data_IF_070062702230
#
_entry.id   IF_070062702230
#
_cell.length_a   1.000
_cell.length_b   1.000
_cell.length_c   1.000
_cell.angle_alpha   90.00
_cell.angle_beta   90.00
_cell.angle_gamma   90.00
#
_symmetry.space_group_name_H-M   'P 1'
#
loop_
_entity.id
_entity.type
_entity.pdbx_description
1 polymer ?
#
# COMPACT_ATOMS: atom_id res chain seq x y z
N UNK A 1 -1.09 24.26 -6.44
CA UNK A 1 -0.44 24.04 -4.96
C UNK A 1 0.56 24.43 -4.77
N UNK A 2 1.43 24.54 -3.46
CA UNK A 2 2.17 24.75 -2.79
C UNK A 2 3.46 23.75 -2.94
N UNK A 3 4.85 23.85 -3.38
CA UNK A 3 5.82 23.13 -3.15
C UNK A 3 6.23 22.08 -2.30
N UNK A 4 6.48 20.83 -3.14
CA UNK A 4 6.55 19.75 -2.33
C UNK A 4 8.32 20.06 -1.81
N UNK A 5 8.12 20.11 -0.54
CA UNK A 5 9.86 20.27 0.06
C UNK A 5 10.32 19.15 0.45
N UNK A 6 11.33 18.00 -0.23
CA UNK A 6 12.03 16.96 0.54
C UNK A 6 13.08 17.73 1.35
N UNK A 7 13.45 16.39 2.40
CA UNK A 7 14.21 17.15 3.58
C UNK A 7 15.65 16.09 3.01
N UNK A 8 16.81 17.01 2.93
CA UNK A 8 18.12 17.04 2.22
C UNK A 8 18.34 15.50 2.72
N UNK A 9 19.41 14.51 2.19
CA UNK A 9 19.65 12.93 2.29
C UNK A 9 21.05 13.22 3.75
N UNK A 10 21.07 14.70 3.61
CA UNK A 10 22.05 14.73 5.17
C UNK A 10 21.47 14.82 6.54
N UNK A 11 20.16 15.17 6.08
CA UNK A 11 19.56 15.45 7.26
C UNK A 11 18.14 14.09 8.17
N UNK A 12 18.52 12.85 7.84
CA UNK A 12 17.83 11.76 7.25
C UNK A 12 18.39 10.73 7.22
N UNK A 13 18.63 9.60 8.29
CA UNK A 13 19.06 7.91 8.26
C UNK A 13 18.51 7.40 6.62
N UNK A 14 17.25 7.51 6.55
CA UNK A 14 16.40 6.94 5.51
C UNK A 14 15.95 8.03 4.30
N UNK A 15 15.70 7.12 3.56
CA UNK A 15 15.62 8.22 2.18
C UNK A 15 13.88 7.92 1.77
N UNK A 16 13.58 6.47 2.35
CA UNK A 16 12.37 5.93 2.04
C UNK A 16 12.19 4.62 3.32
N UNK A 17 10.80 5.41 3.65
CA UNK A 17 10.56 3.88 4.93
C UNK A 17 8.65 4.01 4.39
N UNK A 18 8.78 2.83 3.97
CA UNK A 18 7.12 1.87 4.02
C UNK A 18 6.79 1.30 5.35
N UNK A 19 5.35 1.32 5.72
CA UNK A 19 4.48 0.61 6.44
C UNK A 19 3.49 0.21 5.85
N UNK A 20 2.98 -1.30 5.85
CA UNK A 20 2.17 -1.97 5.47
C UNK A 20 2.98 -3.48 6.28
N UNK A 21 1.81 -4.44 4.94
CA UNK A 21 2.39 -6.09 5.24
C UNK A 21 2.86 -6.47 4.46
N UNK A 22 3.83 -7.19 4.54
CA UNK A 22 4.81 -7.96 4.04
C UNK A 22 4.06 -9.46 3.58
N UNK A 23 3.59 -9.69 2.57
CA UNK A 23 2.99 -11.60 2.79
C UNK A 23 3.77 -12.38 1.63
N UNK A 24 3.80 -13.54 1.52
CA UNK A 24 4.22 -14.22 0.63
C UNK A 24 3.36 -14.45 -0.44
N UNK A 25 3.60 -14.26 -1.55
CA UNK A 25 2.77 -14.54 -2.82
C UNK A 25 3.16 -15.88 -3.65
N UNK A 26 2.37 -16.97 -3.93
CA UNK A 26 2.22 -18.12 -4.45
C UNK A 26 2.03 -17.82 -6.03
N UNK A 27 2.91 -17.99 -6.90
CA UNK A 27 2.16 -18.15 -8.20
C UNK A 27 2.32 -19.52 -9.09
N UNK A 28 1.44 -19.88 -9.40
CA UNK A 28 0.88 -21.42 -10.11
C UNK A 28 1.28 -21.39 -11.00
N UNK A 29 2.45 -20.36 -11.84
CA UNK A 29 2.53 -20.38 -13.55
C UNK A 29 1.65 -20.30 -14.38
N UNK A 30 1.62 -21.18 -15.11
CA UNK A 30 0.28 -20.66 -16.27
C UNK A 30 -1.12 -21.40 -16.19
N UNK A 31 -0.78 -22.26 -14.87
CA UNK A 31 -1.62 -22.98 -14.15
C UNK A 31 -3.02 -22.13 -13.56
N UNK A 32 -4.33 -22.65 -12.79
CA UNK A 32 -4.83 -22.41 -11.73
C UNK A 32 -4.64 -22.65 -10.44
N UNK A 33 -4.53 -21.83 -9.25
CA UNK A 33 -4.49 -21.89 -7.98
C UNK A 33 -5.10 -23.03 -7.89
N UNK A 34 -6.49 -23.83 -7.95
CA UNK A 34 -7.35 -24.97 -7.59
C UNK A 34 -6.72 -26.14 -8.56
N UNK A 35 -5.82 -26.12 -9.13
CA UNK A 35 -5.55 -27.10 -9.91
C UNK A 35 -3.87 -27.14 -9.86
N UNK A 36 -3.11 -26.63 -8.93
CA UNK A 36 -1.66 -26.06 -8.92
C UNK A 36 -1.55 -27.19 -8.14
N UNK A 37 0.09 -27.80 -8.52
CA UNK A 37 0.73 -28.93 -7.45
C UNK A 37 2.26 -28.21 -7.17
N UNK A 38 2.73 -27.40 -7.79
CA UNK A 38 3.84 -26.23 -7.65
C UNK A 38 3.80 -24.40 -7.40
N UNK A 39 4.03 -24.06 -6.48
CA UNK A 39 4.36 -22.54 -6.75
C UNK A 39 5.92 -22.07 -6.77
N UNK A 40 5.54 -20.91 -7.41
CA UNK A 40 6.36 -19.87 -7.09
C UNK A 40 6.29 -19.42 -6.05
N UNK A 41 7.29 -18.64 -5.12
CA UNK A 41 6.82 -18.11 -3.95
C UNK A 41 7.62 -16.77 -4.38
N UNK A 42 6.99 -15.81 -3.74
CA UNK A 42 7.69 -14.28 -3.77
C UNK A 42 7.38 -13.59 -2.44
N UNK A 43 7.84 -12.34 -1.92
CA UNK A 43 7.67 -11.12 -1.07
C UNK A 43 6.76 -10.42 -2.07
N UNK A 44 5.85 -9.84 -1.05
CA UNK A 44 5.27 -8.49 -1.63
C UNK A 44 4.20 -7.64 -0.80
N UNK A 45 3.46 -6.99 -1.69
CA UNK A 45 3.03 -6.01 -0.08
C UNK A 45 3.33 -4.38 -1.03
N UNK A 46 1.68 -3.83 -0.75
CA UNK A 46 1.87 -2.46 -1.93
C UNK A 46 2.48 -1.44 -1.18
N UNK A 47 2.82 -1.32 -0.03
CA UNK A 47 3.91 -0.41 0.66
C UNK A 47 5.55 -0.93 0.74
N UNK A 48 5.33 -2.25 1.06
CA UNK A 48 7.19 -2.87 0.79
C UNK A 48 7.47 -2.92 -0.97
N UNK A 49 6.36 -2.99 -1.84
CA UNK A 49 6.99 -3.04 -3.12
C UNK A 49 7.90 -1.85 -3.59
N UNK A 50 7.36 -0.58 -2.65
CA UNK A 50 7.84 0.89 -2.84
C UNK A 50 9.12 0.84 -2.29
N UNK A 51 9.23 0.11 -1.29
CA UNK A 51 10.57 0.22 -0.60
C UNK A 51 11.61 -0.51 -0.92
N UNK A 52 11.29 -1.55 -1.58
CA UNK A 52 12.06 -2.26 -2.40
C UNK A 52 12.49 -1.69 -3.69
N UNK A 53 11.55 -1.02 -4.86
CA UNK A 53 11.90 -0.51 -5.74
C UNK A 53 12.50 0.76 -5.61
N UNK A 54 12.36 1.41 -3.95
CA UNK A 54 13.29 2.63 -3.44
C UNK A 54 14.43 2.29 -4.01
N UNK A 55 15.13 0.95 -3.12
CA UNK A 55 16.41 0.31 -2.97
C UNK A 55 16.91 -0.15 -4.27
N UNK A 56 16.21 -1.41 -5.16
CA UNK A 56 16.31 -1.85 -6.21
C UNK A 56 16.86 -1.39 -7.50
N UNK A 57 15.82 0.06 -7.78
CA UNK A 57 15.91 0.94 -9.12
C UNK A 57 16.90 2.38 -8.59
N UNK A 58 16.99 2.73 -7.48
CA UNK A 58 17.24 4.05 -7.24
C UNK A 58 18.21 4.19 -6.51
N UNK A 59 18.93 3.05 -5.43
CA UNK A 59 20.16 2.75 -4.87
C UNK A 59 19.67 3.70 -2.81
N UNK A 60 18.49 4.23 -3.04
CA UNK A 60 18.05 4.60 -1.80
C UNK A 60 18.20 3.89 -0.36
N UNK A 61 18.36 4.38 0.44
CA UNK A 61 18.55 3.96 1.79
C UNK A 61 16.72 3.77 2.13
N UNK A 62 16.28 2.33 2.01
CA UNK A 62 14.82 2.29 2.61
C UNK A 62 14.38 1.27 3.78
N UNK A 63 13.69 1.09 4.53
CA UNK A 63 13.44 0.39 5.62
C UNK A 63 11.84 0.08 5.32
N UNK A 64 11.61 -0.79 6.15
CA UNK A 64 10.39 -1.66 6.45
C UNK A 64 9.68 -1.27 7.25
N UNK A 65 8.36 -1.19 7.94
CA UNK A 65 7.91 -1.00 9.11
C UNK A 65 6.29 -1.91 8.90
N UNK A 66 6.31 -3.54 9.21
CA UNK A 66 6.31 -4.65 9.28
C UNK A 66 5.73 -4.67 10.63
N UNK A 67 4.58 -6.18 10.80
CA UNK A 67 5.20 -7.44 11.99
C UNK A 67 5.51 -8.62 11.23
N UNK A 68 5.84 -9.42 11.42
CA UNK A 68 6.09 -11.09 11.30
C UNK A 68 5.96 -11.91 12.37
N UNK A 69 5.82 -13.31 12.10
CA UNK A 69 5.48 -14.22 13.14
C UNK A 69 6.95 -14.78 13.10
N UNK A 70 7.09 -15.09 14.61
CA UNK A 70 8.54 -16.15 14.49
C UNK A 70 8.25 -17.51 14.49
N UNK A 71 8.67 -17.44 13.21
CA UNK A 71 8.49 -18.94 12.62
C UNK A 71 9.16 -19.05 11.17
N UNK A 72 8.92 -20.59 10.56
CA UNK A 72 10.09 -20.29 9.79
C UNK A 72 9.58 -19.79 8.13
N UNK A 73 8.13 -19.38 8.23
CA UNK A 73 7.37 -18.18 7.24
C UNK A 73 8.02 -17.23 7.37
N UNK A 74 7.87 -16.38 8.10
CA UNK A 74 8.11 -15.53 8.85
C UNK A 74 10.13 -14.80 8.24
N UNK A 75 10.53 -16.22 8.81
CA UNK A 75 12.34 -15.99 8.26
C UNK A 75 12.15 -16.19 7.26
N UNK A 76 11.63 -16.97 6.40
CA UNK A 76 11.02 -16.52 4.84
C UNK A 76 10.95 -15.45 4.45
N UNK A 77 9.95 -14.83 4.60
CA UNK A 77 10.03 -13.47 4.28
C UNK A 77 11.30 -12.39 4.80
N UNK A 78 11.84 -12.44 5.70
CA UNK A 78 13.10 -11.66 6.40
C UNK A 78 13.64 -11.98 5.55
N UNK A 79 13.96 -13.25 5.12
CA UNK A 79 15.03 -13.55 3.70
C UNK A 79 15.07 -13.03 2.44
N UNK A 80 14.01 -12.95 2.14
CA UNK A 80 13.40 -12.58 0.67
C UNK A 80 13.39 -10.71 0.81
N UNK A 81 13.05 -10.05 2.39
CA UNK A 81 13.22 -8.88 2.43
C UNK A 81 14.99 -8.19 2.11
N UNK A 82 15.69 -9.25 2.68
CA UNK A 82 17.20 -8.84 3.00
C UNK A 82 17.48 -9.38 1.63
N UNK A 83 17.09 -9.80 0.73
CA UNK A 83 17.55 -10.17 -0.83
C UNK A 83 17.25 -9.13 -1.18
N UNK A 84 15.71 -8.62 -1.46
CA UNK A 84 15.25 -7.19 -1.77
C UNK A 84 16.35 -6.07 -1.39
N UNK A 85 17.03 -6.03 -0.17
CA UNK A 85 18.08 -4.37 0.29
C UNK A 85 17.75 -3.93 1.22
N UNK A 86 16.14 -3.99 1.62
CA UNK A 86 15.39 -3.16 2.35
C UNK A 86 15.71 -3.40 4.17
N UNK A 87 16.12 -2.45 5.02
CA UNK A 87 16.51 -2.73 6.02
C UNK A 87 15.11 -2.99 7.05
N UNK A 88 14.99 -3.92 7.78
CA UNK A 88 14.02 -4.49 8.48
C UNK A 88 14.77 -4.36 10.41
N UNK A 89 14.95 -3.39 11.09
CA UNK A 89 15.28 -3.12 11.89
C UNK A 89 13.71 -2.16 12.56
N UNK A 90 13.09 -2.15 11.81
CA UNK A 90 11.70 -1.60 12.57
C UNK A 90 10.60 -2.81 12.06
N UNK A 91 10.79 -4.39 12.50
CA UNK A 91 9.85 -5.46 12.61
C UNK A 91 9.96 -5.63 13.61
N UNK A 92 8.21 -5.68 14.02
CA UNK A 92 7.58 -6.04 14.77
C UNK A 92 7.65 -7.76 14.66
N UNK A 93 8.30 -8.24 15.46
CA UNK A 93 8.27 -9.79 15.74
C UNK A 93 7.43 -10.15 16.69
N UNK A 94 6.42 -11.04 16.44
CA UNK A 94 5.24 -12.20 17.20
C UNK A 94 5.34 -13.15 17.69
N UNK A 95 4.91 -13.38 18.49
CA UNK A 95 5.04 -15.07 18.94
C UNK A 95 3.91 -15.94 18.31
N UNK A 96 5.16 -17.15 17.88
CA UNK A 96 4.00 -17.80 16.92
C UNK A 96 3.33 -18.80 17.85
N UNK A 97 1.90 -19.34 17.56
CA UNK A 97 1.22 -20.05 18.70
C UNK A 97 1.27 -21.98 18.21
N UNK A 98 2.45 -22.22 16.95
CA UNK A 98 2.55 -23.57 16.60
C UNK A 98 1.85 -23.93 15.78
N UNK A 99 0.59 -23.14 15.45
CA UNK A 99 -0.72 -23.68 14.37
C UNK A 99 -0.51 -22.54 13.77
N UNK A 100 -0.38 -21.55 13.74
CA UNK A 100 -0.93 -20.22 13.15
C UNK A 100 -2.70 -19.71 13.46
N UNK A 101 -2.80 -20.20 14.51
CA UNK A 101 -4.44 -19.89 14.87
C UNK A 101 -4.35 -18.16 15.16
N UNK A 102 -3.51 -17.73 16.01
CA UNK A 102 -3.33 -16.41 16.51
C UNK A 102 -3.08 -16.07 15.88
N UNK A 103 -1.65 -16.09 14.80
CA UNK A 103 -0.34 -15.01 14.04
C UNK A 103 0.01 -16.12 13.46
N UNK A 104 0.07 -15.74 12.39
CA UNK A 104 0.84 -15.52 10.81
C UNK A 104 0.97 -14.96 9.74
N UNK A 105 2.24 -15.60 8.98
CA UNK A 105 2.17 -14.58 7.92
C UNK A 105 0.97 -14.44 6.73
N UNK A 106 0.62 -13.38 6.20
CA UNK A 106 0.10 -12.96 5.02
C UNK A 106 -0.03 -13.69 4.16
N UNK A 107 -0.98 -14.43 2.96
CA UNK A 107 -0.88 -15.25 1.75
C UNK A 107 -1.69 -14.78 0.90
N UNK A 108 -0.66 -14.68 -0.38
CA UNK A 108 -1.50 -14.52 -1.82
C UNK A 108 -1.45 -15.40 -2.66
N UNK A 109 -2.51 -15.96 -3.44
CA UNK A 109 -2.36 -16.42 -4.30
C UNK A 109 -2.80 -15.71 -5.73
N UNK A 110 -1.72 -15.88 -6.65
CA UNK A 110 -1.96 -14.77 -7.83
C UNK A 110 -2.06 -15.50 -8.88
N UNK A 111 -2.95 -16.30 -9.58
CA UNK A 111 -2.87 -16.40 -10.95
C UNK A 111 -2.80 -15.11 -12.30
N UNK A 112 -2.13 -15.81 -13.26
CA UNK A 112 -1.65 -14.61 -14.58
C UNK A 112 -2.73 -14.47 -15.32
N UNK A 113 -3.48 -13.35 -15.49
CA UNK A 113 -3.94 -13.47 -16.73
C UNK A 113 -3.61 -13.48 -18.04
N UNK A 114 -4.37 -14.29 -18.90
CA UNK A 114 -3.54 -14.81 -20.41
C UNK A 114 -4.84 -14.79 -21.50
N UNK A 115 -4.47 -13.63 -22.35
CA UNK A 115 -5.67 -14.09 -23.31
C UNK A 115 -6.82 -13.22 -23.07
N UNK A 116 -7.75 -13.91 -23.41
CA UNK A 116 -9.50 -13.71 -22.82
C UNK A 116 -9.60 -13.97 -21.02
N UNK A 117 -8.43 -14.82 -20.62
CA UNK A 117 -8.63 -15.53 -19.31
C UNK A 117 -8.34 -14.40 -18.41
N UNK A 118 -9.12 -13.73 -17.49
CA UNK A 118 -8.88 -12.66 -16.32
C UNK A 118 -7.71 -13.53 -15.36
N UNK A 119 -6.84 -12.58 -14.87
CA UNK A 119 -5.79 -12.52 -13.93
C UNK A 119 -7.17 -12.49 -12.61
N UNK A 120 -7.00 -13.50 -11.34
CA UNK A 120 -7.54 -13.66 -10.12
C UNK A 120 -6.46 -13.86 -9.53
N UNK A 121 -7.16 -13.45 -8.38
CA UNK A 121 -6.19 -12.89 -6.80
C UNK A 121 -6.97 -14.15 -5.60
N UNK A 122 -6.29 -14.89 -4.72
CA UNK A 122 -6.92 -15.34 -3.73
C UNK A 122 -6.04 -14.67 -2.73
N UNK A 123 -6.74 -14.10 -1.49
CA UNK A 123 -5.81 -13.61 -0.58
C UNK A 123 -6.64 -14.92 0.74
N UNK A 124 -5.58 -15.12 1.75
CA UNK A 124 -5.84 -15.70 2.56
C UNK A 124 -4.70 -14.93 4.08
N UNK A 125 -5.29 -13.77 4.61
CA UNK A 125 -4.62 -12.70 5.51
C UNK A 125 -5.37 -12.30 6.90
N UNK A 126 -6.29 -13.66 6.98
CA UNK A 126 -6.96 -13.24 8.48
C UNK A 126 -5.66 -13.89 9.33
N UNK A 127 -5.56 -13.05 10.79
CA UNK A 127 -4.60 -13.23 11.78
C UNK A 127 -3.46 -13.16 11.05
N UNK A 128 -3.01 -12.10 10.53
CA UNK A 128 -1.74 -12.05 10.13
C UNK A 128 -1.09 -11.07 11.09
N UNK A 129 0.10 -11.87 11.17
CA UNK A 129 1.04 -10.48 12.29
C UNK A 129 1.10 -8.79 11.89
N UNK A 130 1.48 -8.56 10.79
CA UNK A 130 0.84 -6.91 9.99
C UNK A 130 -0.69 -6.86 10.61
N UNK A 131 -1.69 -7.77 10.90
CA UNK A 131 -3.17 -7.45 10.76
C UNK A 131 -3.33 -6.75 12.12
N UNK A 132 -2.19 -6.98 13.42
CA UNK A 132 -2.76 -6.69 14.31
C UNK A 132 -1.69 -5.70 15.22
N UNK A 133 -0.86 -4.96 14.00
CA UNK A 133 -0.70 -3.82 14.86
C UNK A 133 -1.02 -2.90 14.95
N UNK A 134 -1.02 -1.98 16.29
CA UNK A 134 -2.03 -1.21 17.43
C UNK A 134 -1.26 -0.19 17.13
N UNK A 135 -2.11 1.21 17.20
CA UNK A 135 -1.26 2.54 18.22
C UNK A 135 -0.20 2.34 19.08
N UNK A 136 0.91 3.04 19.51
CA UNK A 136 1.89 2.84 20.22
C UNK A 136 3.09 1.74 19.87
N UNK A 137 2.74 1.01 19.40
CA UNK A 137 3.61 -0.49 19.09
C UNK A 137 4.84 -0.09 18.15
N UNK A 138 5.01 1.00 17.54
CA UNK A 138 5.80 1.74 16.57
C UNK A 138 6.34 2.89 17.53
N UNK A 139 7.71 3.02 17.77
CA UNK A 139 7.98 4.30 18.22
C UNK A 139 8.75 5.52 16.52
N UNK A 140 7.38 6.39 16.61
CA UNK A 140 7.55 7.06 15.65
C UNK A 140 8.34 8.03 15.76
N UNK A 141 8.31 8.45 17.04
CA UNK A 141 9.12 9.66 17.41
C UNK A 141 10.95 9.53 16.97
N UNK A 142 11.36 8.09 17.40
CA UNK A 142 12.63 7.12 16.75
C UNK A 142 12.94 7.65 15.69
N UNK A 143 11.96 7.33 14.84
CA UNK A 143 11.81 6.43 13.42
C UNK A 143 11.83 8.08 12.85
N UNK A 144 11.27 8.92 13.01
CA UNK A 144 10.79 9.92 12.30
C UNK A 144 11.71 11.60 13.23
N UNK A 145 12.03 11.50 14.43
CA UNK A 145 12.83 12.43 14.76
C UNK A 145 14.31 12.27 15.14
N UNK A 146 14.49 11.18 15.26
CA UNK A 146 15.85 11.04 15.83
C UNK A 146 16.94 10.36 14.22
N UNK A 147 16.04 9.18 13.79
CA UNK A 147 16.83 8.74 12.55
C UNK A 147 16.57 9.62 11.22
N UNK A 148 15.25 10.05 11.17
CA UNK A 148 15.16 11.35 10.17
C UNK A 148 14.57 10.47 9.09
N UNK A 149 13.36 10.87 8.62
CA UNK A 149 13.03 10.08 6.96
C UNK A 149 12.37 10.95 6.14
N UNK A 150 12.83 10.48 4.96
CA UNK A 150 12.33 11.73 3.64
C UNK A 150 11.12 11.87 3.24
N UNK A 151 11.16 10.72 2.88
CA UNK A 151 9.59 10.11 2.53
C UNK A 151 8.85 8.70 2.89
N UNK A 152 8.00 9.00 3.68
CA UNK A 152 7.02 7.92 4.39
C UNK A 152 5.98 7.57 3.38
N UNK A 153 5.74 6.19 3.46
CA UNK A 153 4.89 5.67 2.17
C UNK A 153 4.33 4.57 2.70
N UNK A 154 2.36 4.56 2.94
CA UNK A 154 1.93 3.51 3.56
C UNK A 154 0.53 3.63 2.68
N UNK A 155 -0.22 2.73 2.60
CA UNK A 155 -1.62 2.56 1.64
C UNK A 155 -3.55 2.07 2.29
N UNK A 156 -3.87 2.17 1.71
CA UNK A 156 -5.21 1.34 2.51
C UNK A 156 -5.10 0.17 2.19
N UNK A 157 -4.85 -0.90 1.34
CA UNK A 157 -4.95 -1.78 1.47
C UNK A 157 -4.32 -2.43 3.25
N UNK A 158 -3.22 -1.45 3.90
CA UNK A 158 -2.70 -1.54 5.15
C UNK A 158 -4.12 -1.15 6.20
N UNK A 159 -4.18 -0.11 5.70
CA UNK A 159 -5.27 0.68 6.65
C UNK A 159 -6.90 -0.29 6.54
N UNK A 160 -6.88 -1.14 5.18
CA UNK A 160 -8.48 -1.85 5.79
C UNK A 160 -8.17 -3.28 6.15
N UNK A 161 -6.62 -3.45 7.01
CA UNK A 161 -7.29 -4.85 7.13
C UNK A 161 -7.81 -5.11 8.88
N UNK A 162 -7.68 -4.09 9.06
CA UNK A 162 -8.35 -4.23 10.98
C UNK A 162 -8.35 -2.56 11.04
N UNK A 163 -9.76 -2.74 11.62
CA UNK A 163 -9.70 -1.13 12.95
C UNK A 163 -8.49 -0.55 13.04
N UNK A 164 -7.73 -1.12 14.14
CA UNK A 164 -5.95 -1.08 14.72
C UNK A 164 -5.18 -0.80 13.66
N UNK A 165 -5.48 -1.29 12.83
CA UNK A 165 -4.25 -0.90 11.59
C UNK A 165 -4.15 0.40 10.52
N UNK A 166 -6.17 0.86 10.91
CA UNK A 166 -6.89 2.02 10.29
C UNK A 166 -5.92 3.14 11.21
N UNK A 167 -5.96 2.97 12.30
CA UNK A 167 -5.73 3.94 13.77
C UNK A 167 -4.49 3.93 13.34
N UNK A 168 -3.37 2.77 13.43
CA UNK A 168 -2.18 3.15 13.84
C UNK A 168 -1.29 3.43 12.07
N UNK A 169 -1.78 3.92 11.02
CA UNK A 169 -1.74 4.37 10.28
C UNK A 169 -1.98 5.86 10.46
N UNK A 170 -3.22 5.95 10.89
CA UNK A 170 -3.16 7.62 10.79
C UNK A 170 -2.18 8.28 11.80
N UNK A 171 -1.79 7.32 13.09
CA UNK A 171 -0.92 7.67 14.14
C UNK A 171 0.49 7.94 13.50
N UNK A 172 0.44 6.70 12.35
CA UNK A 172 2.17 7.17 11.91
C UNK A 172 2.27 8.23 10.52
N UNK A 173 0.83 8.81 10.03
CA UNK A 173 1.02 10.01 8.94
C UNK A 173 1.17 10.71 9.56
N UNK A 174 0.50 11.49 10.78
CA UNK A 174 0.21 12.68 12.07
C UNK A 174 1.82 12.85 12.56
N UNK A 175 2.42 11.41 13.08
CA UNK A 175 3.73 11.16 13.83
C UNK A 175 4.63 12.31 12.19
N UNK A 176 4.30 11.80 10.71
CA UNK A 176 5.27 12.07 9.55
C UNK A 176 5.37 13.21 9.99
N UNK A 177 4.15 14.02 9.79
CA UNK A 177 3.99 15.35 9.39
C UNK A 177 4.71 16.13 10.69
N UNK A 178 4.76 15.88 11.93
CA UNK A 178 5.36 16.77 12.97
C UNK A 178 6.20 16.64 13.05
N UNK A 179 7.30 15.75 12.16
CA UNK A 179 8.93 15.82 11.72
C UNK A 179 8.67 16.45 10.20
N UNK A 180 7.98 16.49 9.64
CA UNK A 180 8.25 17.35 8.37
C UNK A 180 8.89 16.40 7.25
N UNK A 181 8.25 15.05 7.60
CA UNK A 181 8.08 13.91 6.84
C UNK A 181 7.13 13.82 5.25
N UNK A 182 8.25 13.34 4.19
CA UNK A 182 6.84 13.77 2.68
C UNK A 182 6.18 12.64 3.17
N UNK A 183 4.64 12.21 3.25
CA UNK A 183 3.76 11.45 3.43
C UNK A 183 3.09 10.88 1.87
N UNK A 184 3.56 9.90 1.28
CA UNK A 184 2.85 9.36 0.55
C UNK A 184 1.82 8.24 0.80
N UNK A 185 0.66 8.58 -0.04
CA UNK A 185 -0.32 7.28 0.22
C UNK A 185 -1.75 6.95 -1.07
N UNK A 186 -0.81 5.21 -0.85
CA UNK A 186 -2.21 4.96 -2.55
C UNK A 186 -3.57 4.36 -1.90
N UNK A 187 -4.19 4.94 -2.21
CA UNK A 187 -5.65 4.39 -1.98
C UNK A 187 -6.19 3.01 -1.69
N UNK A 188 -5.24 2.40 -3.37
CA UNK A 188 -5.98 0.99 -3.51
C UNK A 188 -6.59 0.29 -3.23
N UNK A 189 -8.08 0.80 -3.24
CA UNK A 189 -9.49 0.51 -2.81
C UNK A 189 -9.27 -1.25 -2.87
N UNK A 190 -9.74 -1.79 -1.62
CA UNK A 190 -9.98 -3.18 -2.26
C UNK A 190 -11.73 -3.25 -1.12
N UNK A 191 -12.89 -3.76 -1.85
CA UNK A 191 -14.37 -3.76 -1.47
C UNK A 191 -14.31 -5.01 -0.27
N UNK A 192 -13.37 -6.17 -1.08
CA UNK A 192 -12.98 -7.44 0.42
C UNK A 192 -12.96 -7.07 1.21
N UNK A 193 -11.90 -6.24 1.48
CA UNK A 193 -11.24 -5.90 2.94
C UNK A 193 -12.38 -5.22 3.46
N UNK A 194 -12.71 -4.19 3.03
CA UNK A 194 -13.44 -2.66 3.02
C UNK A 194 -14.75 -3.34 4.02
N UNK A 195 -15.00 -4.56 3.54
CA UNK A 195 -16.92 -5.26 3.74
C UNK A 195 -16.52 -5.67 5.16
N UNK A 196 -15.64 -5.97 5.80
CA UNK A 196 -15.61 -6.70 7.20
C UNK A 196 -15.42 -5.80 8.42
N UNK A 197 -15.30 -4.07 7.63
CA UNK A 197 -15.17 -3.02 8.54
C UNK A 197 -16.01 -1.68 8.39
N UNK A 198 -17.23 -2.45 7.40
CA UNK A 198 -18.25 -1.06 7.07
C UNK A 198 -18.53 -0.75 6.08
N UNK A 199 -17.64 -1.38 5.46
CA UNK A 199 -18.29 -1.00 4.21
C UNK A 199 -17.46 0.42 3.00
N UNK A 200 -17.89 0.76 2.00
CA UNK A 200 -17.79 1.97 1.50
C UNK A 200 -17.69 3.21 2.42
N UNK A 201 -18.65 3.51 2.74
CA UNK A 201 -18.65 4.51 4.51
C UNK A 201 -17.55 4.33 5.23
N UNK A 202 -17.42 3.47 5.87
CA UNK A 202 -15.97 2.94 6.45
C UNK A 202 -14.67 3.51 5.47
N UNK A 203 -14.74 3.13 4.64
CA UNK A 203 -13.54 3.18 3.69
C UNK A 203 -13.24 5.18 3.76
N UNK A 204 -14.66 5.83 3.53
CA UNK A 204 -14.70 7.37 3.02
C UNK A 204 -14.63 7.95 4.10
N UNK A 205 -14.90 7.37 5.41
CA UNK A 205 -14.74 8.04 6.68
C UNK A 205 -12.97 7.83 7.14
N UNK A 206 -12.56 7.17 7.31
CA UNK A 206 -10.99 6.74 7.20
C UNK A 206 -9.91 7.15 6.21
N UNK A 207 -10.26 6.67 5.28
CA UNK A 207 -9.10 7.38 4.18
C UNK A 207 -9.48 9.17 4.74
N UNK A 208 -10.35 9.73 4.36
CA UNK A 208 -10.66 11.29 4.58
C UNK A 208 -9.61 11.87 5.74
N UNK A 209 -9.67 10.87 6.74
CA UNK A 209 -9.15 11.20 8.18
C UNK A 209 -7.48 11.12 7.75
N UNK A 210 -7.02 10.35 7.05
CA UNK A 210 -5.52 9.63 6.66
C UNK A 210 -5.22 11.18 5.65
N UNK A 211 -5.90 11.81 4.44
CA UNK A 211 -5.80 12.13 3.48
C UNK A 211 -5.32 13.69 4.14
N UNK A 212 -5.98 13.80 5.43
CA UNK A 212 -5.70 15.50 5.61
C UNK A 212 -4.27 15.34 6.65
N UNK A 213 -3.27 14.23 6.22
CA UNK A 213 -1.36 14.10 6.44
C UNK A 213 -0.84 13.76 5.44
N UNK A 214 -1.28 13.86 4.27
CA UNK A 214 -0.95 13.36 3.20
C UNK A 214 -0.46 14.78 2.14
N UNK A 215 0.75 14.33 1.67
CA UNK A 215 1.45 15.10 0.51
C UNK A 215 1.31 14.65 -0.67
N UNK A 216 1.10 13.47 -1.19
CA UNK A 216 1.54 13.15 -2.16
C UNK A 216 0.18 11.58 -2.34
N UNK A 217 -1.29 12.10 -2.93
CA UNK A 217 -1.72 10.78 -3.35
C UNK A 217 -2.15 10.15 -4.15
N UNK A 218 -2.01 8.75 -4.65
CA UNK A 218 -2.07 8.49 -5.44
C UNK A 218 -3.56 7.40 -5.34
N UNK A 219 -3.78 6.79 -6.69
CA UNK A 219 -4.75 6.36 -6.75
C UNK A 219 -5.67 6.39 -8.41
N UNK A 220 -6.20 5.27 -8.50
CA UNK A 220 -7.48 5.13 -9.78
C UNK A 220 -8.62 5.89 -9.43
N UNK A 221 -8.90 6.27 -10.73
CA UNK A 221 -11.14 6.76 -10.44
C UNK A 221 -11.68 6.15 -9.55
N UNK A 222 -11.76 4.84 -9.38
CA UNK A 222 -12.43 4.28 -8.52
C UNK A 222 -12.14 4.05 -6.93
N UNK A 223 -10.56 4.35 -6.52
CA UNK A 223 -9.79 4.61 -5.44
C UNK A 223 -10.19 5.85 -4.99
N UNK A 224 -10.25 6.91 -6.07
CA UNK A 224 -10.86 8.18 -5.27
C UNK A 224 -12.28 8.30 -4.96
N UNK A 225 -13.20 7.57 -5.99
CA UNK A 225 -14.22 7.70 -5.99
C UNK A 225 -15.06 6.87 -4.36
N UNK A 226 -14.15 5.83 -4.21
CA UNK A 226 -14.41 4.65 -3.08
C UNK A 226 -14.05 5.36 -1.70
N UNK A 227 -12.51 5.83 -1.84
CA UNK A 227 -12.16 6.69 -0.89
C UNK A 227 -12.17 7.41 -0.42
N UNK A 228 -12.59 8.73 -1.03
CA UNK A 228 -12.51 10.02 -0.61
C UNK A 228 -14.06 10.26 -1.39
N UNK A 229 -14.66 9.79 -1.59
CA UNK A 229 -15.95 10.20 -2.19
C UNK A 229 -16.17 11.30 -3.24
N UNK A 230 -15.45 11.34 -4.22
CA UNK A 230 -15.50 12.24 -5.38
C UNK A 230 -15.88 11.22 -6.68
N UNK A 231 -17.11 11.94 -6.54
CA UNK A 231 -17.66 10.63 -7.81
C UNK A 231 -16.78 11.30 -9.56
N UNK A 232 -17.09 10.50 -10.46
CA UNK A 232 -16.63 11.28 -12.01
C UNK A 232 -17.38 11.16 -12.70
N UNK A 233 -18.10 12.72 -13.07
CA UNK A 233 -18.94 12.37 -13.92
C UNK A 233 -18.81 11.99 -15.09
N UNK A 234 -19.86 11.37 -16.11
CA UNK A 234 -19.83 10.62 -17.20
C UNK A 234 -19.05 9.08 -17.52
N UNK A 235 -18.49 9.02 -16.15
CA UNK A 235 -17.78 7.61 -16.34
C UNK A 235 -18.76 6.32 -16.20
N UNK A 236 -18.53 6.24 -17.68
CA UNK A 236 -19.88 4.80 -18.08
C UNK A 236 -18.97 3.70 -17.45
N UNK A 237 -19.77 2.71 -16.89
CA UNK A 237 -18.79 1.21 -16.42
C UNK A 237 -17.74 0.65 -17.15
N UNK A 238 -17.81 1.44 -18.77
CA UNK A 238 -16.84 0.40 -19.82
C UNK A 238 -16.18 1.22 -20.39
N UNK A 239 -14.60 1.70 -19.83
CA UNK A 239 -14.01 2.40 -20.09
C UNK A 239 -13.33 2.42 -21.37
N UNK A 240 -13.89 2.56 -22.79
CA UNK A 240 -13.45 2.53 -23.61
C UNK A 240 -12.55 3.59 -24.20
N UNK A 241 -12.44 4.59 -23.81
CA UNK A 241 -11.98 5.21 -24.22
C UNK A 241 -11.82 6.57 -22.71
N UNK A 242 -10.36 6.53 -22.70
CA UNK A 242 -9.64 7.58 -21.63
C UNK A 242 -9.93 8.94 -21.59
N UNK A 243 -11.04 9.94 -20.92
CA UNK A 243 -11.40 11.10 -20.66
C UNK A 243 -10.56 11.40 -19.82
N UNK A 244 -9.55 12.19 -20.25
CA UNK A 244 -8.38 12.69 -19.83
C UNK A 244 -9.23 13.55 -18.73
N UNK A 245 -10.01 14.25 -19.18
CA UNK A 245 -11.00 16.21 -19.15
C UNK A 245 -11.45 15.53 -17.83
N UNK A 246 -12.44 14.69 -17.51
CA UNK A 246 -12.94 13.86 -16.35
C UNK A 246 -12.30 13.56 -14.90
N UNK A 247 -11.20 12.78 -15.54
CA UNK A 247 -9.53 12.28 -14.16
C UNK A 247 -9.71 13.85 -13.73
N UNK A 248 -8.91 14.55 -14.80
CA UNK A 248 -8.31 16.01 -14.27
C UNK A 248 -9.44 16.69 -13.45
N UNK A 249 -10.65 17.05 -13.83
CA UNK A 249 -12.00 17.37 -12.81
C UNK A 249 -12.27 17.18 -11.71
N UNK A 250 -11.66 15.34 -11.43
CA UNK A 250 -11.78 14.71 -10.62
C UNK A 250 -10.75 15.26 -9.38
N UNK A 251 -9.19 15.08 -9.67
CA UNK A 251 -8.14 15.65 -9.65
C UNK A 251 -8.25 17.00 -8.89
N UNK A 252 -8.92 17.86 -9.54
CA UNK A 252 -9.03 19.41 -9.10
C UNK A 252 -9.99 19.06 -8.26
N UNK A 253 -10.77 18.86 -7.76
CA UNK A 253 -11.52 18.83 -7.38
C UNK A 253 -11.36 18.47 -5.48
N UNK A 254 -10.40 16.72 -6.11
CA UNK A 254 -9.78 15.83 -4.43
C UNK A 254 -8.86 17.25 -4.27
N UNK A 255 -8.01 17.79 -4.80
CA UNK A 255 -6.89 18.54 -4.77
C UNK A 255 -7.75 20.49 -3.99
N UNK A 256 -8.98 20.40 -4.40
CA UNK A 256 -9.92 21.60 -3.52
C UNK A 256 -10.16 21.21 -1.62
N UNK A 257 -10.58 19.74 -2.32
CA UNK A 257 -11.04 19.72 -0.54
C UNK A 257 -10.11 19.12 0.10
N UNK A 258 -8.75 18.60 -0.45
CA UNK A 258 -8.01 18.84 0.30
C UNK A 258 -6.20 19.16 0.13
N UNK A 259 -6.29 20.50 0.69
CA UNK A 259 -5.62 21.67 0.33
C UNK A 259 -3.60 21.59 0.61
N UNK A 260 -3.59 20.37 1.92
CA UNK A 260 -2.57 19.64 1.61
C UNK A 260 -1.87 19.01 0.78
N UNK A 261 -2.42 18.59 0.26
CA UNK A 261 -1.76 17.80 -0.84
C UNK A 261 -0.79 18.77 -2.22
N UNK A 262 0.21 18.40 -2.49
CA UNK A 262 1.30 19.02 -3.32
C UNK A 262 1.58 18.03 -4.23
N UNK A 263 0.90 16.79 -4.28
CA UNK A 263 0.94 16.14 -5.68
C UNK A 263 -0.47 14.81 -5.72
N UNK A 264 -1.15 15.25 -6.24
CA UNK A 264 -2.32 13.81 -6.88
C UNK A 264 -1.80 13.19 -8.24
N UNK A 265 -1.70 11.76 -8.09
CA UNK A 265 -1.75 11.16 -9.41
C UNK A 265 -2.74 10.08 -9.42
N UNK A 266 -2.96 10.00 -10.97
CA UNK A 266 -4.06 8.94 -11.02
C UNK A 266 -3.34 7.93 -12.46
N UNK A 267 -3.61 6.16 -12.20
CA UNK A 267 -3.17 5.49 -12.94
C UNK A 267 -4.60 5.23 -13.54
N UNK A 268 -3.79 5.49 -15.19
CA UNK A 268 -4.55 4.70 -16.31
C UNK A 268 -4.46 3.17 -16.77
N UNK A 269 -5.46 2.46 -16.71
CA UNK A 269 -5.31 1.26 -17.39
C UNK A 269 -6.28 1.20 -18.86
N UNK A 270 -5.77 0.71 -19.96
CA UNK A 270 -6.52 -0.11 -20.89
C UNK A 270 -6.19 -1.50 -21.00
N UNK A 271 -7.03 -2.26 -20.72
CA UNK A 271 -6.95 -3.64 -20.96
C UNK A 271 -7.76 -3.86 -22.57
N UNK A 272 -6.51 -4.06 -23.36
CA UNK A 272 -7.01 -4.45 -24.51
C UNK A 272 -7.16 -6.28 -24.47
N UNK A 273 -6.51 -7.03 -23.59
CA UNK A 273 -6.78 -8.57 -23.28
C UNK A 273 -6.33 -8.63 -21.49
N UNK A 274 -6.43 -9.68 -21.43
CA UNK A 274 -5.72 -9.91 -19.87
C UNK A 274 -4.58 -10.11 -20.04
N UNK A 275 -3.80 -10.53 -20.72
CA UNK A 275 -2.29 -10.45 -21.29
C UNK A 275 -1.73 -9.10 -22.15
N UNK A 276 -2.40 -8.20 -22.36
CA UNK A 276 -1.60 -6.64 -22.92
C UNK A 276 -2.66 -5.55 -22.50
N UNK A 277 -1.89 -4.65 -21.68
CA UNK A 277 -2.63 -4.15 -21.14
C UNK A 277 -1.54 -2.25 -21.43
N UNK A 278 -2.27 -1.32 -21.76
CA UNK A 278 -1.53 0.05 -21.57
C UNK A 278 -1.94 0.45 -20.76
N UNK A 279 -0.68 1.45 -19.94
CA UNK A 279 -0.74 2.06 -18.48
C UNK A 279 0.03 3.40 -19.12
N UNK A 280 -1.07 4.24 -18.58
CA UNK A 280 -0.13 5.37 -17.85
C UNK A 280 -0.81 6.09 -16.78
N UNK A 281 -0.45 7.27 -16.56
CA UNK A 281 -0.62 8.25 -15.49
C UNK A 281 -1.27 9.66 -15.98
N UNK A 282 -1.99 10.39 -15.05
CA UNK A 282 -2.07 11.57 -14.51
C UNK A 282 -1.48 12.33 -13.81
N UNK A 283 -1.13 13.30 -13.23
CA UNK A 283 0.10 14.02 -12.21
C UNK A 283 -0.54 15.39 -12.12
N UNK A 284 -0.82 15.60 -11.32
CA UNK A 284 -1.73 17.59 -10.72
C UNK A 284 -0.25 17.94 -9.65
#
# INVERSE_FOLDING_TARGET
MSELIIKPASAARWDCVSFGEVMLRFDPGFGRVRNARSFQVWEGGGEYNVARAMKKCWQKRAAVVTALPRNDLGWLVEDFIMQGGVDLSHVIWRDFDGLGKNTRVGLNFTEKGFGVRPALGCSDRGNSAASQIKPGEVNWEKLFGEEGVRWFHTGGIFAALASNTAEAVIEAVEAAKKYGTVVSYDLNYRASLWKSQGGKEAAQRINRTIARNVDVMIGNEEDFTACLGFDVEGADEHLTQIETESFKKMIQTAVAAFPNFKVAATTLRKATTATFNDWSALVY
#
